data_IF_055545053827
#
_entry.id   IF_055545053827
#
_cell.length_a   1.000
_cell.length_b   1.000
_cell.length_c   1.000
_cell.angle_alpha   90.00
_cell.angle_beta   90.00
_cell.angle_gamma   90.00
#
_symmetry.space_group_name_H-M   'P 1'
#
loop_
_entity.id
_entity.type
_entity.pdbx_description
1 polymer ?
#
# COMPACT_ATOMS: atom_id res chain seq x y z
N UNK A 1 19.14 3.25 -17.44
CA UNK A 1 20.26 4.30 -17.50
C UNK A 1 20.49 4.74 -16.91
N UNK A 2 19.40 4.82 -15.73
CA UNK A 2 19.66 5.65 -14.09
C UNK A 2 20.70 4.89 -13.01
N UNK A 3 19.91 3.23 -13.68
CA UNK A 3 20.30 2.40 -12.26
C UNK A 3 21.91 2.31 -12.49
N UNK A 4 22.44 2.26 -13.82
CA UNK A 4 24.00 2.42 -14.63
C UNK A 4 24.81 3.30 -13.65
N UNK A 5 24.36 4.93 -13.58
CA UNK A 5 24.72 5.85 -13.14
C UNK A 5 25.04 5.27 -11.61
N UNK A 6 23.85 4.92 -10.69
CA UNK A 6 23.46 4.53 -9.24
C UNK A 6 24.72 2.99 -8.90
N UNK A 7 24.89 2.49 -9.70
CA UNK A 7 25.93 1.54 -9.37
C UNK A 7 27.06 2.06 -9.65
N UNK A 8 27.79 3.21 -10.88
CA UNK A 8 29.02 3.42 -11.21
C UNK A 8 29.26 4.37 -9.50
N UNK A 9 28.63 5.12 -9.12
CA UNK A 9 28.71 5.32 -7.56
C UNK A 9 28.88 4.76 -6.76
N UNK A 10 27.83 3.99 -6.74
CA UNK A 10 28.24 3.31 -4.76
C UNK A 10 28.90 1.73 -5.58
N UNK A 11 29.45 1.45 -6.47
CA UNK A 11 30.10 0.03 -6.77
C UNK A 11 29.49 -1.14 -5.71
N UNK A 12 30.59 -1.80 -4.80
CA UNK A 12 30.29 -2.93 -4.51
C UNK A 12 29.15 -2.65 -3.05
N UNK A 13 28.85 -1.56 -2.98
CA UNK A 13 28.02 -1.07 -1.67
C UNK A 13 26.42 -0.89 -2.50
N UNK A 14 26.56 -1.72 -3.83
CA UNK A 14 25.14 -1.39 -4.36
C UNK A 14 24.75 -3.15 -4.37
N UNK A 15 23.48 -3.56 -4.82
CA UNK A 15 23.29 -4.68 -5.10
C UNK A 15 21.72 -4.87 -6.10
N UNK A 16 22.07 -5.56 -7.20
CA UNK A 16 20.94 -5.72 -7.98
C UNK A 16 19.78 -7.11 -7.24
N UNK A 17 18.63 -6.87 -6.83
CA UNK A 17 17.69 -7.64 -6.45
C UNK A 17 16.20 -7.47 -5.99
N UNK A 18 15.35 -8.70 -6.76
CA UNK A 18 13.77 -8.11 -6.77
C UNK A 18 13.31 -8.49 -4.86
N UNK A 19 12.68 -6.89 -4.72
CA UNK A 19 12.14 -6.98 -3.65
C UNK A 19 11.24 -8.28 -3.19
N UNK A 20 10.93 -8.31 -4.33
CA UNK A 20 9.59 -9.76 -4.05
C UNK A 20 10.22 -10.96 -3.90
N UNK A 21 11.28 -10.66 -4.79
CA UNK A 21 12.57 -12.48 -3.57
C UNK A 21 13.15 -12.07 -2.41
N UNK A 22 13.46 -10.93 -2.24
CA UNK A 22 13.67 -10.71 -1.03
C UNK A 22 12.98 -10.76 0.40
N UNK A 23 11.34 -10.43 0.20
CA UNK A 23 10.09 -10.72 0.51
C UNK A 23 10.01 -12.54 0.96
N UNK A 24 10.06 -13.14 0.36
CA UNK A 24 9.98 -14.55 0.20
C UNK A 24 10.63 -15.56 0.47
N UNK A 25 11.85 -14.92 0.02
CA UNK A 25 13.34 -15.81 0.38
C UNK A 25 14.55 -15.79 2.00
N UNK A 26 14.52 -16.42 2.30
CA UNK A 26 15.16 -16.06 3.52
C UNK A 26 16.60 -16.03 3.18
N UNK A 27 17.26 -16.91 2.16
CA UNK A 27 18.58 -16.62 1.83
C UNK A 27 18.82 -15.40 0.97
N UNK A 28 18.11 -14.93 0.19
CA UNK A 28 18.03 -13.47 0.08
C UNK A 28 18.61 -12.38 0.30
N UNK A 29 18.24 -12.36 1.81
CA UNK A 29 18.20 -11.33 2.97
C UNK A 29 19.61 -11.03 2.92
N UNK A 30 20.22 -12.43 3.47
CA UNK A 30 21.63 -12.52 3.82
C UNK A 30 22.53 -11.76 2.68
N UNK A 31 22.26 -11.32 1.76
CA UNK A 31 22.86 -10.98 0.55
C UNK A 31 22.86 -9.60 0.56
N UNK A 32 22.26 -9.25 1.45
CA UNK A 32 21.89 -7.37 1.67
C UNK A 32 22.75 -7.09 2.65
N UNK A 33 23.76 -8.23 3.63
CA UNK A 33 24.73 -7.63 4.30
C UNK A 33 25.69 -7.16 3.80
N UNK A 34 26.08 -5.92 4.72
CA UNK A 34 26.98 -4.79 3.97
C UNK A 34 26.51 -4.03 2.94
N UNK A 35 25.15 -4.35 2.32
CA UNK A 35 24.91 -3.56 1.18
C UNK A 35 24.80 -1.97 1.71
N UNK A 36 24.68 -1.15 0.80
CA UNK A 36 24.04 0.54 1.54
C UNK A 36 22.34 0.73 0.47
N UNK A 37 22.11 0.02 -0.46
CA UNK A 37 21.65 0.11 -1.55
C UNK A 37 21.23 -1.38 -2.25
N UNK A 38 20.37 -1.60 -2.32
CA UNK A 38 19.52 -2.88 -3.35
C UNK A 38 18.28 -1.92 -4.02
N UNK A 39 18.79 -2.59 -5.72
CA UNK A 39 18.06 -1.68 -6.81
C UNK A 39 17.88 -2.74 -7.09
N UNK A 40 15.90 -2.55 -7.24
CA UNK A 40 15.30 -3.44 -8.20
C UNK A 40 14.96 -2.72 -9.15
N UNK A 41 15.37 -2.94 -10.30
CA UNK A 41 15.17 -2.36 -11.95
C UNK A 41 13.56 -2.46 -12.64
N UNK A 42 13.50 -3.88 -12.08
CA UNK A 42 11.82 -4.26 -12.75
C UNK A 42 10.98 -4.67 -12.14
N UNK A 43 10.60 -3.90 -10.67
CA UNK A 43 9.95 -4.26 -10.09
C UNK A 43 8.42 -4.85 -10.96
N UNK A 44 8.20 -6.58 -10.35
CA UNK A 44 7.09 -7.12 -10.72
C UNK A 44 5.65 -6.46 -10.39
N UNK A 45 5.06 -5.85 -11.05
CA UNK A 45 3.44 -5.48 -10.82
C UNK A 45 2.83 -6.82 -9.66
N UNK A 46 3.21 -7.64 -9.06
CA UNK A 46 2.40 -8.77 -7.83
C UNK A 46 2.70 -8.06 -6.66
N UNK A 47 1.60 -8.13 -5.80
CA UNK A 47 2.05 -7.69 -4.55
C UNK A 47 2.17 -8.28 -3.78
N UNK A 48 2.96 -7.44 -2.83
CA UNK A 48 3.42 -8.55 -1.81
C UNK A 48 2.91 -9.55 -1.25
N UNK A 49 3.06 -10.50 -1.43
CA UNK A 49 2.39 -11.64 0.18
C UNK A 49 2.88 -11.21 1.62
N UNK A 50 4.39 -11.13 2.02
CA UNK A 50 4.65 -10.56 3.11
C UNK A 50 5.64 -9.82 3.09
N UNK A 51 4.84 -8.49 4.46
CA UNK A 51 5.43 -7.27 3.87
C UNK A 51 6.95 -7.04 5.50
N UNK A 52 6.39 -7.88 6.69
CA UNK A 52 7.33 -7.86 7.49
C UNK A 52 8.91 -7.32 7.35
N UNK A 53 9.27 -8.47 6.14
CA UNK A 53 10.72 -8.62 6.07
C UNK A 53 10.89 -7.25 5.03
N UNK A 54 10.38 -6.58 4.22
CA UNK A 54 10.71 -5.21 3.56
C UNK A 54 10.21 -3.91 4.74
N UNK A 55 9.73 -4.76 5.83
CA UNK A 55 9.71 -3.54 6.88
C UNK A 55 10.67 -3.13 7.55
N UNK A 56 11.19 -4.62 8.01
CA UNK A 56 12.42 -4.97 8.97
C UNK A 56 13.72 -4.34 8.05
N UNK A 57 13.72 -4.79 7.19
CA UNK A 57 14.85 -4.10 6.65
C UNK A 57 15.22 -2.43 6.44
N UNK A 58 14.46 -2.31 6.24
CA UNK A 58 14.01 -0.84 5.26
C UNK A 58 14.08 0.11 7.20
N UNK A 59 13.84 0.14 8.43
CA UNK A 59 14.01 0.31 9.69
C UNK A 59 15.02 -0.37 10.13
N UNK A 60 15.71 -1.18 9.82
CA UNK A 60 17.07 -1.46 10.53
C UNK A 60 17.62 -0.48 11.15
N UNK A 61 18.06 -0.93 12.35
CA UNK A 61 19.11 0.02 12.77
C UNK A 61 20.75 -0.55 13.48
N UNK A 62 20.76 -2.17 13.05
CA UNK A 62 21.32 -2.47 13.85
C UNK A 62 21.75 -3.83 13.15
N UNK A 63 22.21 -4.90 13.72
CA UNK A 63 22.03 -6.39 13.13
C UNK A 63 20.60 -7.05 13.21
N UNK A 64 20.68 -8.35 12.03
CA UNK A 64 18.91 -8.60 12.31
C UNK A 64 19.37 -10.24 11.73
N UNK A 65 18.44 -11.14 12.04
CA UNK A 65 18.95 -12.54 11.76
C UNK A 65 18.92 -12.75 10.50
N UNK A 66 20.35 -13.57 9.80
CA UNK A 66 20.46 -14.12 8.49
C UNK A 66 20.75 -15.41 8.18
N UNK A 67 20.30 -16.13 7.02
CA UNK A 67 20.61 -16.98 6.86
C UNK A 67 21.51 -17.48 5.83
N UNK A 68 22.67 -18.31 5.62
CA UNK A 68 23.11 -18.77 4.40
C UNK A 68 22.45 -20.00 4.20
N UNK A 69 22.35 -20.49 2.87
CA UNK A 69 22.51 -21.74 2.31
C UNK A 69 23.79 -22.57 2.74
N UNK A 70 23.25 -23.89 3.72
CA UNK A 70 24.00 -24.70 4.47
C UNK A 70 24.68 -23.72 5.96
N UNK A 71 24.84 -23.07 6.42
CA UNK A 71 25.08 -22.97 7.13
C UNK A 71 23.93 -21.78 8.48
N UNK A 72 24.49 -22.58 9.30
CA UNK A 72 23.57 -21.61 11.11
C UNK A 72 23.09 -20.21 10.75
N UNK A 73 21.99 -19.92 10.94
CA UNK A 73 21.43 -18.68 11.49
C UNK A 73 22.77 -18.03 12.11
N UNK A 74 22.85 -16.11 11.61
CA UNK A 74 23.98 -15.73 12.17
C UNK A 74 22.92 -14.31 12.22
N UNK A 75 23.59 -13.28 13.06
CA UNK A 75 23.52 -11.96 13.45
C UNK A 75 24.37 -10.75 12.75
N UNK A 76 23.79 -10.76 11.19
CA UNK A 76 23.91 -9.91 10.42
C UNK A 76 24.04 -8.22 10.23
N UNK A 77 24.92 -7.49 9.91
CA UNK A 77 24.91 -5.69 9.87
C UNK A 77 23.54 -5.31 8.72
N UNK A 78 22.78 -5.28 8.67
CA UNK A 78 21.87 -4.34 7.66
C UNK A 78 21.61 -2.87 8.40
N UNK A 79 22.38 -2.34 6.60
CA UNK A 79 22.03 -0.99 6.33
C UNK A 79 21.01 -0.47 5.12
N UNK A 80 20.80 -1.54 4.24
CA UNK A 80 20.10 -1.23 2.84
C UNK A 80 18.96 -0.96 2.70
N UNK A 81 19.02 -0.05 1.61
CA UNK A 81 17.66 0.80 1.55
C UNK A 81 17.45 0.15 0.56
N UNK A 82 15.67 -0.07 0.05
CA UNK A 82 15.55 -0.75 -1.18
C UNK A 82 15.00 0.41 -2.52
N UNK A 83 15.41 0.61 -3.33
CA UNK A 83 15.03 1.15 -4.28
C UNK A 83 14.39 0.47 -5.79
N UNK A 84 13.12 0.61 -5.92
CA UNK A 84 12.54 0.08 -6.95
C UNK A 84 11.79 0.76 -7.87
N UNK A 85 12.25 0.63 -9.77
CA UNK A 85 11.41 1.38 -10.66
C UNK A 85 10.99 0.45 -11.25
N UNK A 86 9.47 0.74 -11.38
CA UNK A 86 8.56 -0.12 -12.12
C UNK A 86 7.46 0.73 -12.65
N UNK A 87 6.85 0.43 -13.39
CA UNK A 87 5.42 1.09 -13.92
C UNK A 87 4.31 1.09 -13.54
N UNK A 88 4.11 0.23 -12.29
CA UNK A 88 3.18 0.60 -11.33
C UNK A 88 3.48 0.17 -9.60
N UNK A 89 2.99 0.25 -9.15
CA UNK A 89 2.95 0.77 -7.33
C UNK A 89 3.23 -0.70 -6.76
N UNK A 90 4.36 -0.12 -5.62
CA UNK A 90 4.70 -1.61 -4.46
C UNK A 90 3.63 -1.90 -3.50
N UNK A 91 2.63 -2.46 -4.24
CA UNK A 91 1.25 -3.00 -3.57
C UNK A 91 1.49 -4.26 -2.47
N UNK A 92 0.96 -4.25 -1.38
CA UNK A 92 0.90 -5.38 -0.30
C UNK A 92 -0.47 -6.33 -0.58
N UNK A 93 -0.88 -7.41 -0.78
CA UNK A 93 -1.39 -8.44 -0.79
C UNK A 93 -2.30 -8.42 0.32
N UNK A 94 -1.79 -8.57 1.57
CA UNK A 94 -2.71 -8.89 2.62
C UNK A 94 -1.91 -7.49 4.01
N UNK A 95 -1.21 -6.75 3.57
CA UNK A 95 -0.71 -5.92 4.48
C UNK A 95 -0.93 -4.45 4.03
N UNK A 96 -2.38 -4.06 4.15
CA UNK A 96 -3.10 -2.56 4.41
C UNK A 96 -2.83 -1.86 5.53
N UNK A 97 -2.13 -1.92 6.74
CA UNK A 97 -1.82 -1.62 7.58
C UNK A 97 -0.76 -0.07 6.99
N UNK A 98 -0.64 1.38 7.84
CA UNK A 98 -0.10 2.07 7.63
C UNK A 98 1.22 2.05 7.45
N UNK A 99 1.82 1.35 8.34
CA UNK A 99 3.08 1.20 8.38
C UNK A 99 3.74 0.71 6.83
N UNK A 100 3.02 -0.07 6.42
CA UNK A 100 3.62 -0.66 5.31
C UNK A 100 4.14 0.38 4.35
N UNK A 101 3.03 1.43 3.76
CA UNK A 101 2.57 2.63 2.86
C UNK A 101 3.53 4.01 3.89
N UNK A 102 3.26 4.19 4.94
CA UNK A 102 4.32 4.73 5.61
C UNK A 102 5.64 4.99 5.15
N UNK A 103 6.52 3.96 5.11
CA UNK A 103 7.61 3.68 4.70
C UNK A 103 8.55 3.63 3.61
N UNK A 104 7.13 4.09 2.33
CA UNK A 104 6.99 4.73 0.66
C UNK A 104 7.30 5.96 0.48
N UNK A 105 8.44 6.32 -0.63
CA UNK A 105 8.13 7.54 -0.80
C UNK A 105 8.13 7.16 -2.37
N UNK A 106 6.83 7.26 -2.87
CA UNK A 106 6.35 7.07 -3.86
C UNK A 106 6.76 8.28 -4.96
N UNK A 107 7.96 8.36 -6.00
CA UNK A 107 8.20 9.58 -6.41
C UNK A 107 7.93 9.03 -8.22
N UNK A 108 6.64 9.49 -8.59
CA UNK A 108 6.69 9.76 -10.19
C UNK A 108 7.55 10.43 -11.36
N UNK A 109 7.81 9.72 -11.79
CA UNK A 109 8.57 11.05 -13.49
C UNK A 109 7.20 11.76 -14.34
N UNK A 110 7.85 12.89 -14.22
CA UNK A 110 7.29 13.64 -15.42
C UNK A 110 7.01 12.73 -16.84
N UNK A 111 6.10 13.25 -17.46
CA UNK A 111 6.14 12.66 -18.73
C UNK A 111 6.95 13.19 -20.01
N UNK A 112 7.12 12.70 -20.92
CA UNK A 112 8.52 12.92 -21.72
C UNK A 112 7.72 14.28 -22.64
N UNK A 113 8.56 15.19 -22.30
CA UNK A 113 8.04 16.04 -23.12
C UNK A 113 8.25 15.76 -24.87
N UNK A 114 7.02 16.48 -25.74
CA UNK A 114 7.24 16.50 -26.84
C UNK A 114 8.24 16.68 -27.78
N UNK A 115 8.61 15.80 -28.40
CA UNK A 115 9.87 16.17 -29.50
C UNK A 115 11.37 16.05 -28.65
N UNK A 116 11.25 15.29 -27.36
CA UNK A 116 12.67 14.87 -26.62
C UNK A 116 12.99 13.66 -27.36
N UNK A 117 13.98 14.11 -28.01
CA UNK A 117 15.37 13.23 -28.56
C UNK A 117 15.86 12.53 -27.20
N UNK A 118 15.93 11.22 -27.54
CA UNK A 118 16.75 10.18 -26.08
C UNK A 118 18.50 10.30 -26.68
N UNK A 119 18.97 10.29 -25.36
CA UNK A 119 20.46 10.12 -26.08
C UNK A 119 21.21 8.99 -25.50
N UNK A 120 21.88 8.47 -26.53
CA UNK A 120 22.32 7.08 -26.30
C UNK A 120 23.98 7.38 -25.59
N UNK A 121 24.20 7.96 -25.55
CA UNK A 121 25.49 8.40 -24.99
C UNK A 121 25.36 9.08 -23.24
N UNK A 122 24.04 9.43 -22.63
CA UNK A 122 23.80 9.72 -21.31
C UNK A 122 24.76 9.22 -20.34
N UNK A 123 24.47 7.55 -20.74
CA UNK A 123 25.28 7.17 -19.16
C UNK A 123 26.58 7.32 -19.19
N UNK A 124 27.73 7.27 -20.50
CA UNK A 124 29.05 7.68 -20.77
C UNK A 124 29.30 9.41 -19.96
N UNK A 125 27.99 9.86 -20.47
CA UNK A 125 28.30 11.52 -19.91
C UNK A 125 27.85 11.37 -18.36
N UNK A 126 26.82 10.84 -17.90
CA UNK A 126 26.93 10.72 -16.42
C UNK A 126 28.09 10.33 -15.18
N UNK A 127 29.05 9.19 -16.19
CA UNK A 127 29.71 8.72 -15.77
C UNK A 127 30.63 10.04 -15.39
N UNK A 128 31.21 10.69 -16.65
CA UNK A 128 32.02 11.71 -16.66
C UNK A 128 31.91 12.59 -15.74
N UNK A 129 30.43 12.92 -14.90
CA UNK A 129 30.14 14.00 -13.99
C UNK A 129 29.83 13.07 -12.90
N UNK A 130 30.68 12.00 -12.33
CA UNK A 130 30.44 11.51 -10.81
C UNK A 130 30.78 11.70 -10.02
N UNK A 131 31.68 12.35 -9.94
CA UNK A 131 31.73 13.45 -8.63
C UNK A 131 31.21 14.99 -8.46
N UNK A 132 30.74 15.14 -9.00
CA UNK A 132 29.21 16.70 -9.23
C UNK A 132 27.93 15.76 -8.68
N UNK A 133 27.54 14.51 -9.29
CA UNK A 133 26.31 13.88 -9.16
C UNK A 133 26.76 12.89 -7.50
N UNK A 134 27.77 12.82 -6.70
CA UNK A 134 28.06 12.66 -5.30
C UNK A 134 28.00 13.92 -4.76
N UNK A 135 28.59 14.62 -5.27
CA UNK A 135 28.44 16.42 -4.20
C UNK A 135 27.08 16.82 -4.42
N UNK A 136 26.26 16.45 -5.37
CA UNK A 136 24.97 16.88 -5.05
C UNK A 136 24.16 15.75 -4.02
N UNK A 137 24.71 14.46 -4.08
CA UNK A 137 23.56 13.46 -3.01
C UNK A 137 24.60 13.99 -1.82
N UNK A 138 25.84 14.18 -1.79
CA UNK A 138 26.07 14.76 -0.62
C UNK A 138 25.21 15.93 0.77
N UNK A 139 25.24 17.03 -0.29
CA UNK A 139 24.32 18.46 -0.07
C UNK A 139 23.25 17.43 0.56
N UNK A 140 22.56 16.42 -0.15
CA UNK A 140 20.73 16.03 0.24
C UNK A 140 20.92 15.40 1.57
N UNK A 141 22.08 14.82 1.56
CA UNK A 141 23.00 13.84 2.90
C UNK A 141 22.80 15.09 4.20
N UNK A 142 23.28 16.36 3.79
CA UNK A 142 23.83 17.45 4.71
C UNK A 142 22.09 17.96 4.96
N UNK A 143 21.01 18.22 4.33
CA UNK A 143 20.34 18.15 4.68
C UNK A 143 18.91 17.38 5.32
N UNK A 144 18.89 16.23 4.98
CA UNK A 144 18.49 15.33 5.46
C UNK A 144 19.02 15.15 7.07
N UNK A 145 20.38 15.09 7.07
CA UNK A 145 20.71 15.19 8.75
C UNK A 145 20.19 16.35 9.35
N UNK A 146 20.62 17.77 8.72
CA UNK A 146 19.69 19.19 9.79
C UNK A 146 18.19 19.12 9.94
N UNK A 147 17.65 17.79 9.17
CA UNK A 147 16.21 17.63 9.29
C UNK A 147 16.30 16.63 10.02
N UNK A 148 16.78 16.17 11.69
CA UNK A 148 16.59 15.21 12.17
C UNK A 148 16.29 13.90 11.27
N UNK A 149 17.43 13.11 10.21
CA UNK A 149 16.82 12.19 8.98
C UNK A 149 15.29 12.10 8.96
N UNK A 150 14.35 13.62 8.85
CA UNK A 150 13.28 13.42 8.09
C UNK A 150 13.25 14.31 6.72
N UNK A 151 13.01 12.93 5.93
CA UNK A 151 12.40 13.37 4.62
C UNK A 151 11.91 14.72 4.28
N UNK A 152 12.11 15.43 3.19
CA UNK A 152 11.72 16.33 3.44
C UNK A 152 10.49 16.01 1.82
N UNK A 153 8.89 15.84 2.49
CA UNK A 153 8.26 15.08 1.06
C UNK A 153 7.06 16.48 0.70
N UNK A 154 7.57 16.52 -1.24
CA UNK A 154 6.48 17.61 -1.47
C UNK A 154 4.70 16.58 -0.90
N UNK A 155 3.88 17.70 -1.93
CA UNK A 155 2.63 17.51 -1.80
C UNK A 155 2.51 16.12 -2.41
N UNK A 156 2.90 16.27 -3.71
CA UNK A 156 3.50 15.35 -4.72
C UNK A 156 2.98 13.61 -4.26
N UNK A 157 4.29 13.78 -3.99
CA UNK A 157 4.62 12.52 -2.50
C UNK A 157 3.82 12.04 -1.78
N UNK A 158 3.15 12.72 -1.21
CA UNK A 158 2.22 12.51 -0.58
C UNK A 158 0.85 12.31 -0.86
N UNK A 159 0.53 12.83 -1.93
CA UNK A 159 -0.59 12.57 -2.57
C UNK A 159 -0.65 11.14 -3.64
N UNK A 160 0.81 10.75 -4.05
CA UNK A 160 0.88 9.73 -4.64
C UNK A 160 1.24 8.30 -3.35
N UNK A 161 1.61 8.83 -2.79
CA UNK A 161 1.33 7.27 -1.28
C UNK A 161 0.00 7.20 -1.08
N UNK A 162 -0.93 7.93 -0.96
CA UNK A 162 -2.11 8.09 -0.30
C UNK A 162 -3.47 7.40 -1.61
N UNK A 163 -2.56 7.83 -3.08
CA UNK A 163 -3.18 7.06 -3.66
C UNK A 163 -3.12 5.56 -3.48
N UNK A 164 -1.71 4.91 -3.48
CA UNK A 164 -1.03 3.59 -3.68
C UNK A 164 -1.95 3.03 -2.35
N UNK A 165 -2.34 3.56 -1.69
CA UNK A 165 -2.76 2.65 -0.47
C UNK A 165 -4.44 3.05 -0.11
N UNK A 166 -5.09 3.79 -1.51
CA UNK A 166 -6.43 3.58 -1.89
C UNK A 166 -6.55 2.25 -2.34
N UNK A 167 -5.66 2.38 -3.56
CA UNK A 167 -5.61 1.52 -4.88
C UNK A 167 -5.43 -0.09 -4.44
N UNK A 168 -4.42 -0.24 -3.33
CA UNK A 168 -4.58 -1.24 -2.75
C UNK A 168 -5.32 -1.48 -1.72
N UNK A 169 -6.54 -0.29 -1.29
CA UNK A 169 -7.93 -1.10 -0.12
C UNK A 169 -9.03 -0.50 -1.01
N UNK A 170 -9.64 -1.21 -1.92
CA UNK A 170 -10.97 -1.42 -2.35
C UNK A 170 -12.27 -1.02 -1.45
N UNK A 171 -11.83 -1.11 -0.11
CA UNK A 171 -13.09 -0.74 0.76
C UNK A 171 -13.34 0.62 0.71
N UNK A 172 -12.17 1.53 0.05
CA UNK A 172 -12.49 3.20 0.56
C UNK A 172 -13.61 2.93 -1.18
N UNK A 173 -12.95 2.56 -2.09
CA UNK A 173 -14.34 2.88 -3.27
C UNK A 173 -15.53 2.02 -3.05
N UNK A 174 -15.57 1.26 -2.43
CA UNK A 174 -16.91 0.80 -2.24
C UNK A 174 -17.55 1.41 -1.39
N UNK A 175 -16.71 2.50 -0.01
CA UNK A 175 -17.65 3.36 0.55
C UNK A 175 -18.16 4.61 -0.17
N UNK A 176 -17.49 4.86 -1.05
CA UNK A 176 -17.69 5.82 -2.23
C UNK A 176 -18.38 5.82 -3.38
N UNK A 177 -18.89 4.16 -3.28
CA UNK A 177 -19.52 4.11 -4.49
C UNK A 177 -21.16 4.03 -4.67
N UNK A 178 -21.33 4.55 -5.40
CA UNK A 178 -23.43 4.81 -5.56
C UNK A 178 -23.90 3.60 -6.34
N UNK A 179 -24.84 2.97 -5.66
CA UNK A 179 -25.95 2.11 -6.07
C UNK A 179 -25.81 0.94 -4.97
N UNK A 180 -24.62 1.20 -4.23
CA UNK A 180 -24.42 -0.34 -2.99
C UNK A 180 -25.17 0.29 -1.91
N UNK A 181 -24.50 1.10 -1.28
CA UNK A 181 -24.39 1.84 -0.17
C UNK A 181 -25.01 3.34 -0.19
N UNK A 182 -25.37 3.66 1.27
CA UNK A 182 -25.81 5.35 1.18
C UNK A 182 -25.29 5.87 2.34
N UNK A 183 -24.04 6.45 2.33
CA UNK A 183 -24.23 7.02 4.18
C UNK A 183 -24.85 8.00 4.31
N UNK A 184 -25.64 8.08 5.59
CA UNK A 184 -26.59 8.74 6.10
C UNK A 184 -27.27 8.27 7.31
N UNK A 185 -27.26 9.56 8.08
CA UNK A 185 -26.85 9.20 9.56
C UNK A 185 -27.87 8.76 10.74
N UNK A 186 -29.52 8.33 10.41
CA UNK A 186 -29.92 8.09 10.98
C UNK A 186 -30.08 6.26 10.76
N UNK A 187 -29.49 5.50 9.87
CA UNK A 187 -29.70 4.42 9.19
C UNK A 187 -28.27 3.55 9.82
N UNK A 188 -29.28 2.09 9.89
CA UNK A 188 -28.45 0.97 10.27
C UNK A 188 -27.73 -0.34 9.35
N UNK A 189 -26.55 -0.39 9.20
CA UNK A 189 -26.04 -1.59 9.10
C UNK A 189 -25.93 -2.92 9.69
N UNK A 190 -25.66 -4.17 10.25
CA UNK A 190 -25.34 -5.29 10.09
C UNK A 190 -23.98 -5.34 9.58
N UNK A 191 -22.80 -5.62 10.55
CA UNK A 191 -21.52 -6.08 9.89
C UNK A 191 -21.61 -7.04 8.89
N UNK A 192 -22.21 -8.11 9.06
CA UNK A 192 -22.36 -8.67 8.45
C UNK A 192 -23.34 -9.05 6.99
N UNK A 193 -23.99 -7.86 6.99
CA UNK A 193 -25.08 -7.84 5.89
C UNK A 193 -24.34 -6.32 5.05
N UNK A 194 -23.30 -5.39 5.34
CA UNK A 194 -22.42 -4.81 4.65
C UNK A 194 -21.44 -5.44 4.38
N UNK A 195 -20.91 -6.40 4.84
CA UNK A 195 -19.84 -7.22 4.46
C UNK A 195 -20.13 -8.24 2.55
N UNK A 196 -21.43 -8.40 3.03
CA UNK A 196 -22.12 -9.61 1.62
C UNK A 196 -22.46 -8.06 0.54
N UNK A 197 -22.55 -7.05 0.71
CA UNK A 197 -23.10 -5.85 -0.12
C UNK A 197 -21.50 -5.51 -0.87
N UNK A 198 -20.44 -5.49 0.27
CA UNK A 198 -19.56 -5.34 -0.88
C UNK A 198 -18.65 -6.54 -1.17
N UNK A 199 -18.87 -7.42 -1.07
CA UNK A 199 -18.67 -9.11 -1.65
C UNK A 199 -19.15 -8.92 -3.31
N UNK A 200 -20.36 -8.57 -2.83
CA UNK A 200 -21.30 -8.39 -4.63
C UNK A 200 -20.71 -7.30 -5.49
N UNK A 201 -20.35 -6.24 -4.63
CA UNK A 201 -19.94 -4.77 -5.10
C UNK A 201 -17.99 -5.45 -5.91
N UNK A 202 -17.67 -5.95 -5.32
CA UNK A 202 -16.45 -6.62 -5.85
C UNK A 202 -16.41 -7.18 -6.93
N UNK A 203 -17.62 -8.66 -6.83
CA UNK A 203 -18.14 -9.63 -7.98
C UNK A 203 -18.18 -9.09 -9.35
N UNK A 204 -18.83 -7.93 -8.95
CA UNK A 204 -19.30 -7.49 -10.17
C UNK A 204 -18.37 -6.10 -10.74
N UNK A 205 -17.46 -5.55 -9.95
CA UNK A 205 -16.37 -4.67 -10.65
C UNK A 205 -14.83 -5.63 -10.56
N UNK A 206 -15.13 -7.09 -10.59
CA UNK A 206 -14.16 -8.13 -10.91
C UNK A 206 -12.54 -8.13 -10.12
N UNK A 207 -13.05 -7.45 -8.77
CA UNK A 207 -11.64 -7.22 -7.33
C UNK A 207 -12.29 -8.38 -6.35
N UNK A 208 -11.04 -8.74 -5.93
CA UNK A 208 -11.07 -9.66 -4.93
C UNK A 208 -11.18 -9.22 -3.70
N UNK A 209 -12.14 -9.66 -3.22
CA UNK A 209 -12.75 -9.30 -2.09
C UNK A 209 -11.67 -9.44 -0.44
N UNK A 210 -11.57 -8.83 0.23
CA UNK A 210 -11.05 -8.76 2.01
C UNK A 210 -11.83 -10.30 2.33
N UNK A 211 -10.85 -10.56 3.30
CA UNK A 211 -11.55 -11.32 4.13
C UNK A 211 -12.43 -10.36 5.14
N UNK A 212 -13.42 -11.27 5.74
CA UNK A 212 -14.68 -10.14 6.59
C UNK A 212 -13.93 -9.36 7.34
N UNK A 213 -12.86 -9.81 8.55
CA UNK A 213 -12.62 -9.44 9.65
C UNK A 213 -11.91 -8.36 8.97
N UNK A 214 -10.99 -8.50 8.45
CA UNK A 214 -9.97 -7.09 7.97
C UNK A 214 -10.47 -6.00 6.66
N UNK A 215 -11.99 -6.47 6.35
CA UNK A 215 -13.22 -5.33 6.10
C UNK A 215 -13.52 -4.77 7.02
N UNK A 216 -14.16 -5.35 8.08
CA UNK A 216 -14.55 -4.36 9.17
C UNK A 216 -13.70 -3.62 10.07
N UNK A 217 -12.28 -4.36 9.96
CA UNK A 217 -11.15 -3.38 10.55
C UNK A 217 -10.80 -2.42 9.75
N UNK A 218 -10.64 -2.44 8.46
CA UNK A 218 -10.69 -0.98 7.84
C UNK A 218 -11.65 -0.25 7.83
N UNK A 219 -12.89 -0.32 7.75
CA UNK A 219 -14.36 0.28 7.87
C UNK A 219 -14.06 1.02 9.27
N UNK A 220 -13.58 0.18 10.51
CA UNK A 220 -13.84 1.19 11.69
C UNK A 220 -12.74 1.88 11.65
N UNK A 221 -11.34 1.54 10.94
CA UNK A 221 -10.22 2.22 11.30
C UNK A 221 -10.52 3.73 10.79
N UNK A 222 -11.91 3.62 9.82
CA UNK A 222 -11.67 4.82 8.74
C UNK A 222 -12.83 5.92 9.17
N UNK A 223 -13.93 5.04 10.07
CA UNK A 223 -15.15 5.81 10.34
C UNK A 223 -15.45 6.81 10.52
N UNK A 224 -14.50 8.03 11.47
CA UNK A 224 -14.76 8.97 11.53
C UNK A 224 -14.50 10.38 10.08
N UNK A 225 -13.89 9.20 9.52
CA UNK A 225 -13.65 10.28 7.91
C UNK A 225 -14.87 10.11 6.91
N UNK A 226 -15.77 8.94 7.07
CA UNK A 226 -17.12 8.52 6.65
C UNK A 226 -18.39 8.91 7.86
N UNK A 227 -17.93 9.32 9.18
CA UNK A 227 -19.31 9.88 10.01
C UNK A 227 -20.17 8.30 10.62
N UNK A 228 -19.40 7.49 11.10
CA UNK A 228 -19.80 6.36 10.96
C UNK A 228 -19.56 6.16 12.43
N UNK A 229 -20.46 5.28 13.18
CA UNK A 229 -20.02 4.72 14.41
C UNK A 229 -20.34 2.78 14.41
N UNK A 230 -19.38 2.58 14.95
CA UNK A 230 -19.11 0.66 14.80
C UNK A 230 -19.47 0.69 16.22
N UNK A 231 -20.80 0.04 16.16
CA UNK A 231 -21.56 -0.51 17.95
C UNK A 231 -22.14 -1.81 17.88
N UNK A 232 -22.35 -2.72 19.31
CA UNK A 232 -23.44 -3.78 19.14
C UNK A 232 -24.79 -3.47 19.78
N UNK A 233 -25.45 -2.33 19.44
CA UNK A 233 -26.62 -1.81 19.55
C UNK A 233 -27.42 -2.18 18.21
N UNK A 234 -27.21 -2.50 16.89
CA UNK A 234 -27.93 -2.74 15.78
C UNK A 234 -28.47 -4.47 16.13
N UNK A 235 -30.08 -3.85 15.87
CA UNK A 235 -31.16 -5.18 15.27
C UNK A 235 -31.36 -5.57 14.28
N UNK A 236 -30.88 -6.93 13.98
CA UNK A 236 -31.32 -7.35 12.87
C UNK A 236 -32.37 -7.48 12.51
N UNK A 237 -32.66 -8.35 11.54
CA UNK A 237 -34.27 -8.64 10.53
C UNK A 237 -34.90 -9.92 11.24
N UNK A 238 -33.96 -10.84 12.40
CA UNK A 238 -34.27 -11.04 13.12
C UNK A 238 -34.53 -11.47 14.68
N UNK A 239 -34.67 -9.87 14.89
CA UNK A 239 -34.98 -8.77 16.33
C UNK A 239 -33.80 -9.04 17.16
N UNK A 240 -32.50 -9.96 16.68
CA UNK A 240 -31.24 -9.88 17.23
C UNK A 240 -30.35 -8.70 17.88
N UNK A 241 -29.85 -8.38 18.85
CA UNK A 241 -28.91 -7.72 18.97
C UNK A 241 -26.97 -8.00 17.91
N UNK A 242 -26.83 -6.93 16.93
CA UNK A 242 -25.41 -7.59 16.45
C UNK A 242 -24.89 -6.41 15.93
N UNK A 243 -23.72 -6.89 15.99
CA UNK A 243 -22.37 -5.65 15.56
C UNK A 243 -22.70 -5.23 14.11
N UNK A 244 -22.91 -4.18 14.32
CA UNK A 244 -22.77 -3.24 12.78
C UNK A 244 -22.63 -1.34 12.99
N UNK A 245 -22.63 -0.32 11.72
CA UNK A 245 -22.36 0.77 11.83
C UNK A 245 -23.53 1.08 11.36
N UNK A 246 -23.65 2.65 12.66
CA UNK A 246 -24.23 3.91 12.20
C UNK A 246 -24.00 4.36 11.00
N UNK A 247 -24.70 5.51 10.36
CA UNK A 247 -24.78 6.42 9.20
C UNK A 247 -24.64 5.22 7.75
N UNK A 248 -24.71 4.60 7.67
CA UNK A 248 -25.08 3.78 6.62
C UNK A 248 -26.24 3.14 6.49
N UNK A 249 -26.67 3.30 5.40
CA UNK A 249 -27.79 2.33 4.61
C UNK A 249 -27.25 1.29 3.49
N UNK A 250 -27.65 0.05 3.45
CA UNK A 250 -27.96 -0.77 2.33
C UNK A 250 -29.07 -0.01 1.09
N UNK A 251 -28.57 0.42 -0.12
CA UNK A 251 -29.14 0.51 -1.52
C UNK A 251 -29.76 -1.12 -2.10
N UNK A 252 -28.41 -1.29 -2.26
CA UNK A 252 -28.61 -2.53 -3.33
C UNK A 252 -28.75 -3.80 -2.15
N UNK A 253 -29.67 -5.37 -2.35
CA UNK A 253 -29.84 -6.46 -1.13
C UNK A 253 -28.94 -7.43 -2.21
N UNK A 254 -28.41 -8.42 -1.46
CA UNK A 254 -27.75 -9.65 -2.23
C UNK A 254 -28.89 -10.78 -2.37
N UNK A 255 -29.13 -11.00 -3.91
CA UNK A 255 -30.21 -11.83 -3.85
C UNK A 255 -29.74 -13.43 -3.64
N UNK A 256 -30.41 -13.89 -2.57
CA UNK A 256 -30.36 -15.14 -2.09
C UNK A 256 -30.84 -16.41 -3.53
N UNK A 257 -31.48 -16.03 -4.16
CA UNK A 257 -32.31 -16.35 -5.51
C UNK A 257 -32.18 -15.80 -6.73
N UNK A 258 -30.68 -15.57 -7.12
CA UNK A 258 -30.24 -14.62 -8.60
C UNK A 258 -31.27 -13.12 -8.50
N UNK A 259 -30.67 -12.23 -9.34
CA UNK A 259 -30.72 -10.95 -9.84
C UNK A 259 -32.11 -10.50 -9.78
N UNK A 260 -32.79 -9.76 -8.63
CA UNK A 260 -34.37 -8.99 -9.15
C UNK A 260 -34.20 -7.61 -8.12
N UNK A 261 -34.44 -6.50 -9.55
CA UNK A 261 -34.56 -5.47 -9.70
C UNK A 261 -35.14 -4.64 -7.98
N UNK A 262 -34.18 -3.70 -7.83
CA UNK A 262 -35.02 -2.15 -6.70
C UNK A 262 -36.18 -2.01 -6.89
N UNK A 263 -37.04 -2.36 -5.83
CA UNK A 263 -38.46 -2.06 -5.57
C UNK A 263 -38.53 -0.75 -4.60
N UNK A 264 -38.52 -0.09 -4.29
CA UNK A 264 -38.65 1.25 -3.72
C UNK A 264 -39.85 0.56 -2.42
N UNK A 265 -39.57 0.21 -1.13
CA UNK A 265 -40.25 0.00 -0.05
C UNK A 265 -39.20 0.21 1.31
N UNK A 266 -39.81 1.93 1.67
CA UNK A 266 -38.90 2.42 2.75
C UNK A 266 -39.37 1.58 3.64
N UNK A 267 -39.03 0.80 4.87
CA UNK A 267 -39.78 0.35 6.06
C UNK A 267 -39.55 1.38 6.98
N UNK A 268 -40.93 1.93 7.74
CA UNK A 268 -40.23 3.08 8.63
C UNK A 268 -41.36 2.33 9.79
N UNK A 269 -41.04 1.83 11.17
CA UNK A 269 -41.48 1.10 12.29
C UNK A 269 -42.45 2.10 12.59
N UNK A 270 -43.82 2.10 12.81
CA UNK A 270 -45.20 2.77 13.05
C UNK A 270 -44.94 3.53 14.12
N UNK A 271 -44.12 3.13 15.32
CA UNK A 271 -43.17 3.40 16.71
C UNK A 271 -42.88 5.10 17.38
N UNK A 272 -42.42 6.01 15.49
CA UNK A 272 -42.12 6.47 15.69
C UNK A 272 -42.72 7.76 15.08
N UNK A 273 -44.28 8.25 15.46
CA UNK A 273 -44.75 9.35 15.42
C UNK A 273 -44.85 9.85 16.93
#
# INVERSE_FOLDING_TARGET
QRQMCIRDSLGSNMKDGGIGKISENRFARADLEHILLCVDDDMRMEALRQTNYVKSIVTAQGKMDLERKGKQSYQGWMFARLLAFSNGDLQALYDRSDGFYRRQLVLTTKEKPAGRVDDPDLAEKMKAEVEGIFLWAFEGLQRLAANNFKFTESQRTRDNREAVKRDNNNVFDFLESEGYIRLKADCTISSKDLYEIYRMWCEENNLTPLKRRSFSESVIANQSKYNLEYCNKITNAAGRRVWGFFGIEAIARPNINGFSDVSEHTYVPEDWR
#
